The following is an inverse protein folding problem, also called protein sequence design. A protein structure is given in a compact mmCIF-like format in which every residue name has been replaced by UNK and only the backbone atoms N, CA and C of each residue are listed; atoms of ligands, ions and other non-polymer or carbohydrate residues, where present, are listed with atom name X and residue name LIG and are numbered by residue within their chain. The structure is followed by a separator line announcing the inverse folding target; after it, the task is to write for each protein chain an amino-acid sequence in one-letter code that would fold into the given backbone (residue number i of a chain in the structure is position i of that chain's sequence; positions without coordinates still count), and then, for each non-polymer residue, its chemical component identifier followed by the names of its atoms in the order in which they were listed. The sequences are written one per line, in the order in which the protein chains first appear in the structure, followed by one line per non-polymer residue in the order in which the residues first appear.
data_IF_130534217149
#
_entry.id   IF_130534217149
#
_cell.length_a   1.000
_cell.length_b   1.000
_cell.length_c   1.000
_cell.angle_alpha   90.00
_cell.angle_beta   90.00
_cell.angle_gamma   90.00
#
_symmetry.space_group_name_H-M   'P 1'
#
loop_
_entity.id
_entity.type
_entity.pdbx_description
1 polymer ?
#
# COMPACT_ATOMS: atom_id res chain seq x y z
N UNK A 1 -62.29 21.68 32.68
CA UNK A 1 -60.61 21.08 32.20
C UNK A 1 -59.68 22.58 32.36
N UNK A 2 -59.40 22.80 33.54
CA UNK A 2 -58.63 24.17 33.89
C UNK A 2 -57.49 24.59 32.52
N UNK A 3 -57.53 25.58 31.79
CA UNK A 3 -57.33 25.92 30.52
C UNK A 3 -55.38 25.57 30.67
N UNK A 4 -54.89 25.66 31.62
CA UNK A 4 -53.49 25.57 32.48
C UNK A 4 -53.19 24.38 32.03
N UNK A 5 -53.80 23.29 32.34
CA UNK A 5 -53.78 21.46 32.02
C UNK A 5 -53.80 21.08 30.92
N UNK A 6 -54.67 22.34 29.93
CA UNK A 6 -54.36 21.72 28.20
C UNK A 6 -53.10 22.10 27.66
N UNK A 7 -52.96 23.30 28.27
CA UNK A 7 -51.34 24.34 28.29
C UNK A 7 -49.92 23.39 28.88
N UNK A 8 -49.82 22.86 29.77
CA UNK A 8 -49.23 21.82 29.74
C UNK A 8 -49.04 20.68 29.34
N UNK A 9 -49.89 20.03 28.69
CA UNK A 9 -50.28 18.64 28.09
C UNK A 9 -49.50 19.14 26.31
N UNK A 10 -49.88 20.34 26.33
CA UNK A 10 -49.57 20.81 24.64
C UNK A 10 -48.05 20.90 24.71
N UNK A 11 -47.47 22.01 25.61
CA UNK A 11 -46.36 21.84 25.55
C UNK A 11 -45.83 20.93 25.69
N UNK A 12 -46.06 19.78 26.69
CA UNK A 12 -45.40 18.58 27.09
C UNK A 12 -45.06 17.75 25.28
N UNK A 13 -46.34 18.09 24.83
CA UNK A 13 -46.12 17.14 23.01
C UNK A 13 -45.29 17.43 22.26
N UNK A 14 -45.28 19.10 22.36
CA UNK A 14 -44.08 19.96 21.39
C UNK A 14 -42.51 19.37 22.01
N UNK A 15 -42.64 19.38 23.54
CA UNK A 15 -40.95 18.53 23.24
C UNK A 15 -40.70 17.13 23.20
N UNK A 16 -42.04 16.85 23.08
CA UNK A 16 -41.92 15.17 23.07
C UNK A 16 -41.64 15.08 21.49
N UNK A 17 -41.95 15.98 20.34
CA UNK A 17 -41.84 16.20 18.71
C UNK A 17 -40.69 16.65 18.47
N UNK A 18 -40.50 17.70 19.05
CA UNK A 18 -39.27 17.93 19.26
C UNK A 18 -38.14 17.41 19.13
N UNK A 19 -38.23 16.42 20.09
CA UNK A 19 -36.46 15.45 20.87
C UNK A 19 -36.81 14.75 19.85
N UNK A 20 -38.11 14.00 19.42
CA UNK A 20 -37.99 12.80 18.22
C UNK A 20 -37.53 13.42 17.05
N UNK A 21 -37.70 14.47 16.61
CA UNK A 21 -37.31 15.21 15.61
C UNK A 21 -35.79 15.37 15.82
N UNK A 22 -34.95 16.13 16.49
CA UNK A 22 -34.08 16.11 17.07
C UNK A 22 -33.11 14.18 16.91
N UNK A 23 -33.44 13.53 17.54
CA UNK A 23 -33.04 12.57 17.30
C UNK A 23 -32.91 11.49 15.54
N UNK A 24 -34.27 12.12 15.05
CA UNK A 24 -34.02 11.17 13.54
C UNK A 24 -32.94 12.36 12.88
N UNK A 25 -32.64 14.00 13.04
CA UNK A 25 -31.97 14.64 12.58
C UNK A 25 -30.24 14.07 12.51
N UNK A 26 -30.28 13.44 14.40
CA UNK A 26 -28.83 13.22 14.35
C UNK A 26 -28.51 11.85 13.75
N UNK A 27 -30.01 11.02 13.88
CA UNK A 27 -29.24 9.36 13.05
C UNK A 27 -29.19 9.90 11.61
N UNK A 28 -29.71 10.83 11.11
CA UNK A 28 -29.18 11.05 9.06
C UNK A 28 -28.23 11.53 9.22
N UNK A 29 -27.98 12.41 10.07
CA UNK A 29 -26.11 12.98 9.84
C UNK A 29 -25.45 12.04 10.09
N UNK A 30 -25.55 10.75 10.67
CA UNK A 30 -24.37 9.74 11.38
C UNK A 30 -24.59 8.52 10.29
N UNK A 31 -25.64 8.65 10.16
CA UNK A 31 -26.14 8.03 8.38
C UNK A 31 -24.83 8.29 7.32
N UNK A 32 -25.22 9.89 7.09
CA UNK A 32 -24.26 10.19 6.18
C UNK A 32 -23.27 10.18 6.13
N UNK A 33 -22.39 9.87 7.44
CA UNK A 33 -21.12 9.96 7.89
C UNK A 33 -20.90 10.86 8.64
N UNK A 34 -21.54 12.11 9.05
CA UNK A 34 -21.57 13.12 9.78
C UNK A 34 -20.86 12.38 11.16
N UNK A 35 -19.43 13.58 11.67
CA UNK A 35 -19.30 13.13 13.51
C UNK A 35 -19.35 14.39 13.69
N UNK A 36 -19.90 14.75 15.18
CA UNK A 36 -19.81 16.41 15.65
C UNK A 36 -18.08 16.19 16.17
N UNK A 37 -17.61 17.07 15.86
CA UNK A 37 -16.24 17.65 16.44
C UNK A 37 -16.76 18.30 17.91
N UNK A 38 -16.30 18.22 18.93
CA UNK A 38 -16.48 18.83 20.20
C UNK A 38 -15.68 19.90 20.35
N UNK A 39 -14.32 19.97 19.87
CA UNK A 39 -13.61 20.69 19.73
C UNK A 39 -14.09 22.05 19.32
N UNK A 40 -14.58 22.11 18.24
CA UNK A 40 -14.54 23.72 17.39
C UNK A 40 -16.56 23.46 17.26
N UNK A 41 -17.35 22.39 18.07
CA UNK A 41 -18.97 22.45 18.33
C UNK A 41 -19.07 22.29 16.36
N UNK A 42 -18.57 21.31 15.44
CA UNK A 42 -18.27 21.61 14.26
C UNK A 42 -19.49 19.95 13.97
N UNK A 43 -19.76 19.89 12.72
CA UNK A 43 -20.16 18.51 12.44
C UNK A 43 -19.36 18.47 11.06
N UNK A 44 -18.67 17.51 11.09
CA UNK A 44 -17.54 17.16 10.12
C UNK A 44 -17.87 15.76 9.41
N UNK A 45 -17.62 15.60 7.59
CA UNK A 45 -17.46 14.27 7.07
C UNK A 45 -16.64 13.65 7.62
N UNK A 46 -17.02 12.59 8.06
CA UNK A 46 -15.68 11.25 8.07
C UNK A 46 -15.36 11.19 6.46
N UNK A 47 -14.32 9.66 6.87
CA UNK A 47 -13.27 9.30 5.60
C UNK A 47 -13.20 8.02 5.45
N UNK A 48 -12.88 7.46 4.68
CA UNK A 48 -12.82 5.54 4.58
C UNK A 48 -11.49 5.06 4.24
N UNK A 49 -10.99 3.80 5.17
CA UNK A 49 -9.74 3.26 4.19
C UNK A 49 -10.47 2.39 3.46
N UNK A 50 -10.02 2.21 2.38
CA UNK A 50 -9.89 1.07 1.98
C UNK A 50 -8.58 0.13 1.42
N UNK A 51 -8.41 -1.12 1.79
CA UNK A 51 -7.13 -1.90 1.55
C UNK A 51 -7.11 -3.29 0.84
N UNK A 52 -6.89 -3.17 -0.47
CA UNK A 52 -6.61 -4.55 -0.97
C UNK A 52 -5.42 -4.86 -1.23
N UNK A 53 -4.82 -6.17 -0.80
CA UNK A 53 -3.39 -6.87 -0.89
C UNK A 53 -3.68 -7.97 -1.53
N UNK A 54 -2.22 -8.38 -2.33
CA UNK A 54 -1.78 -9.98 -2.65
C UNK A 54 -0.84 -10.40 -1.86
N UNK A 55 -0.63 -11.63 -1.02
CA UNK A 55 -1.66 -12.05 -0.56
C UNK A 55 -2.62 -11.69 0.03
N UNK A 56 -3.97 -12.43 0.03
CA UNK A 56 -5.10 -11.87 0.89
C UNK A 56 -4.92 -11.92 2.10
N UNK A 57 -4.77 -12.89 2.54
CA UNK A 57 -4.31 -13.42 4.21
C UNK A 57 -3.47 -12.48 5.01
N UNK A 58 -3.62 -11.39 5.05
CA UNK A 58 -2.56 -10.42 5.94
C UNK A 58 -3.59 -9.92 6.98
N UNK A 59 -2.35 -9.00 8.15
CA UNK A 59 -2.43 -8.32 9.29
C UNK A 59 -2.90 -6.96 8.80
N UNK A 60 -4.03 -6.27 9.49
CA UNK A 60 -3.46 -4.84 9.22
C UNK A 60 -3.71 -4.02 10.48
N UNK A 61 -2.82 -3.45 10.53
CA UNK A 61 -2.62 -2.17 11.84
C UNK A 61 -3.04 -0.34 11.19
N UNK A 62 -3.44 0.29 12.36
CA UNK A 62 -3.78 1.29 11.90
C UNK A 62 -3.42 2.64 12.53
N UNK A 63 -2.00 3.14 12.67
CA UNK A 63 -1.95 3.80 13.81
C UNK A 63 -1.39 2.73 14.73
N UNK A 64 -0.30 1.85 14.64
CA UNK A 64 0.22 0.85 15.27
C UNK A 64 -0.82 0.17 16.38
N UNK A 65 -2.13 -0.14 15.94
CA UNK A 65 -3.67 -0.89 16.45
C UNK A 65 -3.96 -1.62 15.34
N UNK A 66 -3.91 -3.04 16.16
CA UNK A 66 -4.82 -4.14 15.03
C UNK A 66 -5.94 -3.98 15.20
N UNK A 67 -6.41 -3.73 13.77
CA UNK A 67 -7.83 -3.38 13.14
C UNK A 67 -8.57 -4.52 12.84
N UNK A 68 -7.89 -5.79 11.98
CA UNK A 68 -8.02 -7.32 11.41
C UNK A 68 -7.20 -7.58 10.55
N UNK A 69 -7.81 -9.04 9.89
CA UNK A 69 -7.08 -9.93 9.47
C UNK A 69 -7.69 -10.23 8.10
N UNK A 70 -6.93 -10.13 6.86
CA UNK A 70 -7.86 -10.26 5.38
C UNK A 70 -7.84 -8.86 4.87
N UNK A 71 -7.85 -8.88 3.67
CA UNK A 71 -8.20 -7.59 2.75
C UNK A 71 -9.03 -8.72 1.40
N UNK A 72 -10.19 -7.84 0.86
CA UNK A 72 -10.50 -6.42 1.22
C UNK A 72 -10.71 -6.17 2.59
N UNK A 73 -10.26 -5.16 2.84
CA UNK A 73 -10.25 -4.62 4.32
C UNK A 73 -11.01 -2.91 4.14
N UNK A 74 -11.88 -2.92 4.94
CA UNK A 74 -12.74 -1.37 4.94
C UNK A 74 -12.65 -0.79 6.60
N UNK A 75 -12.28 0.44 6.46
CA UNK A 75 -12.51 1.09 8.10
C UNK A 75 -13.31 2.27 7.72
N UNK A 76 -14.54 2.55 8.11
CA UNK A 76 -14.92 3.56 7.93
C UNK A 76 -15.02 4.59 9.24
N UNK A 77 -15.90 5.79 9.10
CA UNK A 77 -16.64 7.18 9.90
C UNK A 77 -14.81 7.28 10.84
N UNK A 78 -14.10 7.13 9.58
CA UNK A 78 -12.40 8.00 10.26
C UNK A 78 -12.51 9.32 10.20
N UNK A 79 -11.73 10.69 11.43
CA UNK A 79 -11.96 11.34 10.97
C UNK A 79 -10.86 11.69 10.45
N UNK A 80 -10.83 12.97 10.00
CA UNK A 80 -10.21 13.66 8.96
C UNK A 80 -8.63 13.52 9.17
N UNK A 81 -7.91 13.44 8.48
CA UNK A 81 -5.98 13.50 9.20
C UNK A 81 -5.34 12.39 8.56
N UNK A 82 -4.31 12.13 9.37
CA UNK A 82 -3.25 11.41 8.71
C UNK A 82 -3.31 9.98 9.34
N UNK A 83 -3.15 8.65 8.84
CA UNK A 83 -3.26 7.18 9.64
C UNK A 83 -2.20 6.72 8.63
N UNK A 84 -1.41 6.32 10.00
CA UNK A 84 0.05 5.28 9.44
C UNK A 84 -0.31 4.05 9.37
N UNK A 85 -0.56 3.29 8.09
CA UNK A 85 -0.99 1.84 7.92
C UNK A 85 0.20 1.07 7.84
N UNK A 86 -0.13 0.03 8.74
CA UNK A 86 0.89 -1.41 8.00
C UNK A 86 0.01 -2.80 7.99
N UNK A 87 0.50 -3.08 6.92
CA UNK A 87 -0.15 -4.58 6.34
C UNK A 87 1.47 -5.80 6.69
N UNK A 88 0.75 -6.64 7.09
CA UNK A 88 2.36 -7.69 7.69
C UNK A 88 1.50 -9.23 7.36
N UNK A 89 2.40 -9.71 7.04
CA UNK A 89 2.25 -11.53 6.89
C UNK A 89 3.29 -11.93 7.22
N UNK A 90 3.20 -13.57 8.02
CA UNK A 90 4.30 -14.05 8.26
C UNK A 90 5.27 -14.70 6.82
N UNK A 91 6.54 -14.59 6.63
CA UNK A 91 7.14 -14.87 5.28
C UNK A 91 7.18 -13.87 4.70
N UNK A 92 6.66 -12.64 5.23
CA UNK A 92 6.68 -11.32 4.12
C UNK A 92 7.22 -10.83 4.75
N UNK A 93 7.85 -9.49 3.68
CA UNK A 93 7.87 -8.33 4.53
C UNK A 93 6.94 -7.29 4.29
N UNK A 94 7.10 -6.74 5.46
CA UNK A 94 6.13 -5.51 6.07
C UNK A 94 5.87 -4.38 5.03
N UNK A 95 4.67 -4.36 4.46
CA UNK A 95 4.15 -3.13 3.52
C UNK A 95 4.16 -1.39 4.53
N UNK A 96 4.38 -0.57 4.63
CA UNK A 96 3.76 0.57 5.32
C UNK A 96 3.64 2.06 4.12
N UNK A 97 2.46 3.02 4.95
CA UNK A 97 2.26 3.83 4.35
C UNK A 97 1.43 4.88 5.26
N UNK A 98 1.67 5.72 4.91
CA UNK A 98 0.91 7.39 5.60
C UNK A 98 -0.25 7.24 4.75
N UNK A 99 -1.48 7.12 5.32
CA UNK A 99 -2.57 7.67 4.01
C UNK A 99 -3.21 8.96 4.64
N UNK A 100 -3.76 9.88 3.96
CA UNK A 100 -4.46 11.13 3.99
C UNK A 100 -5.90 10.94 3.85
N UNK A 101 -6.13 11.09 5.44
CA UNK A 101 -8.19 10.94 5.14
C UNK A 101 -8.65 11.88 4.87
N UNK A 102 -9.43 12.52 3.78
CA UNK A 102 -10.21 13.32 3.49
C UNK A 102 -11.67 13.46 3.70
N UNK A 103 -12.01 14.43 4.17
CA UNK A 103 -13.68 14.95 4.51
C UNK A 103 -14.40 14.25 3.25
N UNK A 104 -15.43 12.54 3.61
CA UNK A 104 -16.16 12.35 2.96
C UNK A 104 -15.42 11.65 1.88
N UNK A 105 -14.11 11.56 1.41
CA UNK A 105 -13.73 10.67 0.62
C UNK A 105 -13.09 9.60 0.81
N UNK A 106 -12.91 8.45 0.18
CA UNK A 106 -12.61 6.67 0.41
C UNK A 106 -10.87 7.40 -0.23
N UNK A 107 -10.17 6.73 0.93
CA UNK A 107 -8.45 6.66 0.60
C UNK A 107 -8.26 5.09 0.41
N UNK A 108 -7.90 4.66 -0.96
CA UNK A 108 -8.27 3.76 -1.70
C UNK A 108 -6.75 2.81 -2.18
N UNK A 109 -6.28 2.12 -1.30
CA UNK A 109 -5.10 1.12 -1.96
C UNK A 109 -5.69 -0.32 -1.90
N UNK A 110 -5.37 -0.44 -3.83
CA UNK A 110 -6.06 -1.72 -4.57
C UNK A 110 -5.17 -2.65 -5.11
N UNK A 111 -3.26 -1.66 -4.89
CA UNK A 111 -2.57 -2.75 -5.64
C UNK A 111 -1.01 -3.11 -4.32
N UNK A 112 -1.54 -3.29 -3.25
CA UNK A 112 -0.75 -3.68 -2.33
C UNK A 112 0.30 -4.96 -2.50
N UNK A 113 1.51 -5.17 -3.10
CA UNK A 113 1.68 -6.28 -3.27
C UNK A 113 2.96 -6.69 -1.83
N UNK A 114 2.96 -7.75 -1.36
CA UNK A 114 3.92 -8.11 -0.40
C UNK A 114 4.32 -8.85 -0.86
N UNK A 115 6.03 -9.17 -0.70
CA UNK A 115 7.09 -9.50 -1.21
C UNK A 115 7.65 -10.55 -0.25
N UNK A 116 7.90 -11.82 -0.31
CA UNK A 116 8.33 -12.91 0.79
C UNK A 116 9.65 -12.36 1.25
N UNK A 117 9.78 -12.16 2.80
CA UNK A 117 11.29 -12.28 3.12
C UNK A 117 11.73 -13.50 2.63
N UNK A 118 13.48 -13.05 2.58
CA UNK A 118 14.37 -14.10 2.03
C UNK A 118 13.89 -15.35 1.38
N UNK A 119 14.07 -15.04 0.18
CA UNK A 119 12.71 -15.74 -1.01
C UNK A 119 13.23 -17.41 -1.32
N UNK A 120 13.38 -18.16 -1.40
CA UNK A 120 14.07 -19.97 -1.14
C UNK A 120 14.71 -19.25 -3.08
N UNK A 121 15.89 -20.44 -2.50
CA UNK A 121 16.48 -20.76 -4.35
C UNK A 121 15.62 -21.69 -5.21
N UNK A 122 14.91 -21.50 -6.13
CA UNK A 122 14.64 -22.60 -7.47
C UNK A 122 15.96 -22.99 -8.35
N UNK A 123 15.31 -24.25 -8.61
CA UNK A 123 16.06 -24.68 -9.49
C UNK A 123 15.40 -24.04 -10.89
N UNK A 124 16.98 -23.65 -11.93
CA UNK A 124 16.25 -23.07 -13.32
C UNK A 124 16.45 -24.10 -14.30
N UNK A 125 15.19 -23.97 -14.73
CA UNK A 125 14.88 -25.09 -15.94
C UNK A 125 15.45 -25.02 -17.22
N UNK A 126 16.16 -25.83 -18.07
CA UNK A 126 16.82 -25.53 -19.54
C UNK A 126 16.35 -24.34 -20.13
N UNK A 127 14.62 -24.52 -20.10
CA UNK A 127 13.86 -23.85 -21.36
C UNK A 127 14.18 -22.19 -20.74
N UNK A 128 14.61 -21.54 -19.21
CA UNK A 128 14.58 -20.78 -18.83
C UNK A 128 16.29 -20.52 -19.37
N UNK A 129 17.13 -21.18 -19.29
CA UNK A 129 18.48 -21.04 -19.22
C UNK A 129 18.78 -20.16 -20.90
N UNK A 130 17.78 -21.00 -21.96
CA UNK A 130 17.85 -20.72 -23.15
C UNK A 130 17.32 -19.54 -23.19
N UNK A 131 16.18 -19.24 -23.09
CA UNK A 131 15.54 -17.94 -22.77
C UNK A 131 15.99 -16.33 -22.40
N UNK A 132 16.54 -17.16 -21.27
CA UNK A 132 17.10 -15.52 -20.74
C UNK A 132 17.64 -14.39 -21.29
N UNK A 133 18.30 -14.79 -22.03
CA UNK A 133 18.98 -13.50 -22.88
C UNK A 133 17.83 -12.38 -23.61
N UNK A 134 17.32 -13.44 -24.32
CA UNK A 134 15.94 -12.50 -25.11
C UNK A 134 14.78 -12.23 -24.16
N UNK A 135 14.67 -12.63 -22.82
CA UNK A 135 14.00 -12.42 -21.76
C UNK A 135 13.81 -10.70 -21.30
N UNK A 136 15.80 -10.70 -21.09
CA UNK A 136 15.85 -9.50 -20.50
C UNK A 136 15.98 -8.15 -21.09
N UNK A 137 17.05 -8.59 -22.34
CA UNK A 137 16.81 -7.67 -23.89
C UNK A 137 15.65 -7.08 -24.13
N UNK A 138 14.64 -7.44 -23.60
CA UNK A 138 13.20 -7.04 -23.76
C UNK A 138 12.34 -6.57 -22.60
N UNK A 139 13.15 -6.11 -21.37
CA UNK A 139 13.04 -5.39 -20.19
C UNK A 139 13.74 -4.15 -19.71
N UNK A 140 13.22 -2.94 -20.89
CA UNK A 140 13.40 -1.64 -20.78
C UNK A 140 13.50 -0.64 -19.64
N UNK A 141 14.08 0.09 -18.81
CA UNK A 141 14.19 0.69 -17.72
C UNK A 141 12.37 2.32 -17.80
N UNK A 142 11.96 1.78 -19.29
CA UNK A 142 11.03 2.71 -19.21
C UNK A 142 10.82 4.18 -18.87
N UNK A 143 11.88 5.05 -19.03
CA UNK A 143 12.04 6.43 -18.34
C UNK A 143 12.72 6.60 -17.06
N UNK A 144 12.64 4.98 -16.28
CA UNK A 144 13.50 5.37 -15.41
C UNK A 144 15.09 5.62 -15.77
N UNK A 145 15.65 6.54 -14.87
CA UNK A 145 17.00 6.98 -15.18
C UNK A 145 17.62 6.56 -14.08
N UNK A 146 19.28 6.70 -13.68
CA UNK A 146 20.17 6.58 -12.79
C UNK A 146 20.75 8.25 -13.10
N UNK A 147 21.12 8.77 -12.28
CA UNK A 147 21.60 9.73 -12.13
C UNK A 147 22.42 9.73 -10.67
N UNK A 148 23.75 10.42 -10.88
CA UNK A 148 25.09 10.53 -9.72
C UNK A 148 25.35 9.10 -8.98
N UNK A 149 25.07 8.11 -9.56
CA UNK A 149 25.48 6.77 -9.74
C UNK A 149 24.39 6.59 -8.20
N UNK A 150 23.76 6.97 -7.66
CA UNK A 150 23.18 6.62 -6.55
C UNK A 150 21.49 7.27 -6.48
N UNK A 151 21.44 7.96 -6.84
CA UNK A 151 19.98 8.41 -7.56
C UNK A 151 18.92 7.97 -8.81
N UNK A 152 17.76 7.88 -8.07
CA UNK A 152 16.71 6.61 -9.14
C UNK A 152 15.90 7.67 -9.39
N UNK A 153 15.49 8.20 -11.08
CA UNK A 153 14.75 8.99 -11.47
C UNK A 153 13.63 8.39 -12.74
N UNK A 154 12.80 9.29 -12.75
CA UNK A 154 11.64 8.79 -13.32
C UNK A 154 11.32 10.28 -14.45
N UNK A 155 11.26 10.29 -15.16
CA UNK A 155 10.79 11.25 -16.08
C UNK A 155 11.68 12.87 -15.91
N UNK A 156 13.08 12.78 -15.57
CA UNK A 156 13.09 14.04 -14.91
C UNK A 156 12.59 14.29 -13.13
N UNK A 157 11.97 13.44 -12.81
CA UNK A 157 11.55 13.05 -11.38
C UNK A 157 12.34 12.42 -10.53
N UNK A 158 12.54 13.23 -9.53
CA UNK A 158 13.65 12.56 -8.26
C UNK A 158 12.37 11.98 -7.58
N UNK A 159 12.83 10.53 -7.45
CA UNK A 159 12.24 9.71 -6.98
C UNK A 159 12.62 9.48 -5.85
N UNK A 160 14.27 9.31 -5.46
CA UNK A 160 14.79 8.57 -4.17
C UNK A 160 17.13 8.30 -4.38
N UNK A 161 17.39 8.24 -3.59
CA UNK A 161 18.73 8.03 -3.02
C UNK A 161 19.15 7.03 -2.44
N UNK A 162 20.24 6.42 -3.07
CA UNK A 162 20.96 5.13 -1.97
C UNK A 162 22.59 5.65 -1.81
N UNK A 163 22.58 4.61 -0.35
CA UNK A 163 24.43 5.21 -0.02
C UNK A 163 25.17 4.21 -0.70
N UNK A 164 24.56 3.02 -1.73
CA UNK A 164 25.73 2.42 -2.67
C UNK A 164 25.36 2.85 -3.83
N UNK A 165 26.11 2.27 -4.70
CA UNK A 165 26.05 2.58 -6.08
C UNK A 165 24.80 1.66 -6.72
N UNK A 166 24.16 2.60 -7.65
CA UNK A 166 23.06 2.16 -8.30
C UNK A 166 23.59 0.93 -9.60
N UNK A 167 23.59 0.09 -10.01
CA UNK A 167 24.03 -1.07 -11.14
C UNK A 167 23.02 -0.81 -11.96
N UNK A 168 21.62 -0.89 -12.16
CA UNK A 168 20.63 -1.37 -12.82
C UNK A 168 19.17 -0.79 -12.00
N UNK A 169 18.32 0.01 -12.79
CA UNK A 169 16.93 -0.36 -12.24
C UNK A 169 16.19 -0.74 -13.79
N UNK A 170 14.76 -0.63 -13.00
CA UNK A 170 13.94 -1.32 -13.60
C UNK A 170 12.56 -1.10 -13.50
N UNK A 171 11.65 -1.04 -14.34
CA UNK A 171 10.35 -1.40 -13.74
C UNK A 171 9.92 -2.93 -13.64
N UNK A 172 9.21 -3.27 -12.31
CA UNK A 172 8.17 -4.82 -12.33
C UNK A 172 7.53 -4.20 -12.83
N UNK A 173 7.02 -5.77 -13.73
CA UNK A 173 6.22 -5.96 -14.89
C UNK A 173 4.70 -5.08 -15.04
N UNK A 174 4.41 -4.99 -13.52
CA UNK A 174 2.82 -4.41 -13.37
C UNK A 174 3.27 -3.09 -13.06
N UNK A 175 4.04 -2.66 -13.49
CA UNK A 175 4.64 -1.11 -13.48
C UNK A 175 4.07 -0.36 -12.39
N UNK A 176 3.89 -0.95 -11.29
CA UNK A 176 3.43 -0.69 -9.97
C UNK A 176 4.73 -0.68 -8.62
N UNK A 177 5.80 -1.65 -9.38
CA UNK A 177 6.98 -1.55 -8.51
C UNK A 177 8.20 -1.29 -9.50
N UNK A 178 9.40 -0.80 -8.73
CA UNK A 178 10.73 -0.99 -9.30
C UNK A 178 11.59 -1.51 -8.71
N UNK A 179 12.49 -2.10 -9.61
CA UNK A 179 13.60 -3.34 -9.06
C UNK A 179 14.55 -2.14 -9.59
N UNK A 180 15.81 -2.42 -8.45
CA UNK A 180 17.26 -1.69 -8.65
C UNK A 180 17.78 -2.46 -7.89
N UNK A 181 19.19 -3.17 -8.73
CA UNK A 181 20.32 -3.23 -8.09
C UNK A 181 21.63 -2.41 -7.58
N UNK A 182 21.57 -2.40 -6.49
CA UNK A 182 22.31 -1.48 -5.64
C UNK A 182 23.22 -2.51 -4.67
N UNK A 183 24.87 -2.10 -4.93
CA UNK A 183 26.07 -2.46 -5.16
C UNK A 183 25.65 -4.31 -5.41
N UNK A 184 25.96 -5.18 -4.20
CA UNK A 184 25.40 -6.64 -4.19
C UNK A 184 24.18 -7.43 -3.46
N UNK A 185 22.97 -6.44 -4.32
CA UNK A 185 21.76 -6.77 -3.70
C UNK A 185 20.65 -6.16 -4.63
N UNK A 186 19.82 -6.89 -4.81
CA UNK A 186 18.60 -6.80 -5.94
C UNK A 186 17.45 -6.41 -4.93
N UNK A 187 16.96 -5.56 -4.83
CA UNK A 187 16.11 -4.66 -4.03
C UNK A 187 14.82 -4.86 -4.92
N UNK A 188 13.30 -4.19 -4.36
CA UNK A 188 12.44 -3.99 -5.14
C UNK A 188 11.23 -2.85 -4.08
N UNK A 189 11.03 -1.54 -4.78
CA UNK A 189 10.40 -1.02 -3.58
C UNK A 189 9.29 -0.07 -4.47
N UNK A 190 8.05 0.80 -3.84
CA UNK A 190 6.94 1.14 -4.43
C UNK A 190 7.41 2.20 -5.10
N UNK A 191 7.02 2.80 -5.92
CA UNK A 191 7.28 3.80 -7.46
C UNK A 191 7.80 5.38 -6.55
N UNK A 192 7.36 5.94 -5.26
CA UNK A 192 7.58 6.99 -4.70
C UNK A 192 8.97 6.71 -4.02
N UNK A 193 9.76 5.14 -3.98
CA UNK A 193 10.96 4.80 -3.43
C UNK A 193 10.53 4.69 -1.58
N UNK A 194 9.43 4.28 -1.92
CA UNK A 194 9.24 4.17 -0.48
C UNK A 194 9.09 2.28 -0.42
N UNK A 195 8.83 1.24 1.05
CA UNK A 195 8.53 0.16 0.72
C UNK A 195 9.52 -1.09 0.68
N UNK A 196 10.88 -0.42 0.56
CA UNK A 196 12.31 -1.01 0.02
C UNK A 196 12.18 -2.28 1.13
N UNK A 197 12.26 -3.30 -0.16
CA UNK A 197 12.26 -4.71 0.26
C UNK A 197 13.33 -5.49 -0.97
N UNK A 198 14.77 -6.01 0.17
CA UNK A 198 15.89 -6.83 -0.09
C UNK A 198 15.38 -8.03 -0.79
N UNK A 199 15.59 -8.54 -2.43
CA UNK A 199 14.80 -9.96 -2.68
C UNK A 199 15.97 -10.98 -2.60
N UNK A 200 17.42 -10.52 -3.00
CA UNK A 200 18.64 -11.16 -2.84
C UNK A 200 19.67 -10.66 -2.88
N UNK A 201 20.89 -10.97 -2.10
CA UNK A 201 21.97 -10.63 -2.42
C UNK A 201 22.57 -11.40 -3.58
N UNK A 202 23.60 -10.57 -4.00
CA UNK A 202 24.49 -11.21 -4.71
C UNK A 202 26.34 -11.17 -4.48
N UNK A 203 26.94 -12.31 -4.64
CA UNK A 203 28.51 -12.93 -4.53
C UNK A 203 28.83 -11.36 -5.20
N UNK A 204 28.81 -10.41 -5.82
CA UNK A 204 29.25 -9.64 -6.38
C UNK A 204 28.82 -8.08 -6.69
N UNK A 205 29.30 -7.11 -6.48
CA UNK A 205 28.72 -5.80 -7.23
C UNK A 205 28.54 -5.47 -8.33
N UNK A 206 29.16 -6.14 -9.08
CA UNK A 206 28.94 -5.98 -10.56
C UNK A 206 27.56 -6.48 -11.42
N UNK A 207 27.05 -5.28 -11.89
CA UNK A 207 25.80 -5.28 -13.04
C UNK A 207 25.47 -6.42 -13.31
N UNK A 208 24.48 -7.73 -12.59
CA UNK A 208 23.54 -8.38 -12.93
C UNK A 208 22.47 -8.21 -13.87
N UNK A 209 22.25 -8.77 -14.86
CA UNK A 209 21.25 -9.35 -15.23
C UNK A 209 20.21 -9.64 -14.95
N UNK A 210 18.99 -9.32 -15.12
CA UNK A 210 17.21 -10.01 -14.38
C UNK A 210 16.28 -9.42 -14.81
N UNK A 211 15.28 -10.68 -14.74
CA UNK A 211 13.95 -10.88 -15.19
C UNK A 211 13.05 -11.06 -14.41
N UNK A 212 11.37 -11.10 -14.47
CA UNK A 212 10.93 -11.43 -13.86
C UNK A 212 10.11 -12.29 -14.62
N UNK A 213 9.67 -13.83 -14.03
CA UNK A 213 8.76 -14.46 -14.81
C UNK A 213 7.85 -15.66 -14.41
N UNK A 214 7.29 -16.23 -15.11
CA UNK A 214 6.09 -16.54 -14.03
C UNK A 214 5.02 -15.95 -13.46
N UNK A 215 4.49 -15.67 -14.70
CA UNK A 215 3.34 -14.14 -14.10
C UNK A 215 3.78 -13.25 -13.23
N UNK A 216 4.84 -12.83 -13.10
CA UNK A 216 5.18 -11.96 -11.85
C UNK A 216 5.87 -12.38 -10.62
N UNK A 217 5.73 -13.88 -10.25
CA UNK A 217 6.17 -14.74 -9.09
C UNK A 217 7.36 -14.70 -9.06
N UNK A 218 8.46 -14.90 -9.99
CA UNK A 218 9.68 -15.77 -9.65
C UNK A 218 10.72 -14.22 -10.40
N UNK A 219 11.93 -14.44 -9.76
CA UNK A 219 12.92 -13.62 -10.11
C UNK A 219 14.33 -14.63 -10.91
N UNK A 220 14.76 -14.28 -12.06
CA UNK A 220 15.40 -15.02 -12.80
C UNK A 220 17.17 -14.14 -13.19
N UNK A 221 17.85 -14.16 -12.89
CA UNK A 221 18.96 -13.74 -12.41
C UNK A 221 20.32 -13.88 -12.60
N UNK A 222 21.27 -13.32 -13.35
CA UNK A 222 22.50 -13.78 -13.60
C UNK A 222 23.63 -13.40 -12.82
N UNK A 223 24.43 -14.00 -12.04
CA UNK A 223 25.28 -13.71 -10.60
C UNK A 223 26.38 -14.49 -10.95
N UNK A 224 27.34 -14.01 -12.01
CA UNK A 224 28.71 -14.29 -12.18
C UNK A 224 28.34 -15.16 -13.43
N UNK A 225 28.44 -16.22 -13.72
CA UNK A 225 28.26 -17.46 -14.64
C UNK A 225 26.98 -17.90 -13.97
N UNK A 226 26.45 -18.12 -12.65
CA UNK A 226 25.48 -18.25 -12.52
C UNK A 226 24.28 -18.49 -12.86
N UNK A 227 23.02 -18.45 -13.71
CA UNK A 227 22.34 -18.33 -13.78
C UNK A 227 20.96 -19.14 -12.35
N UNK A 228 20.76 -17.85 -11.52
CA UNK A 228 19.88 -18.29 -10.36
C UNK A 228 18.54 -18.04 -10.78
N UNK A 229 17.57 -18.93 -9.77
CA UNK A 229 15.97 -18.10 -9.40
C UNK A 229 15.52 -18.37 -7.78
N UNK A 230 15.01 -17.03 -7.70
CA UNK A 230 13.90 -17.03 -6.23
C UNK A 230 12.25 -17.02 -6.68
N UNK A 231 11.91 -17.43 -5.78
CA UNK A 231 10.23 -17.13 -5.63
C UNK A 231 9.80 -16.19 -4.35
N UNK A 232 9.69 -14.73 -5.73
CA UNK A 232 9.52 -13.45 -4.64
C UNK A 232 8.04 -13.27 -4.17
N UNK A 233 6.86 -13.75 -4.67
CA UNK A 233 5.87 -13.67 -4.35
C UNK A 233 4.98 -15.16 -4.38
N UNK A 234 3.63 -15.10 -3.99
CA UNK A 234 2.51 -16.38 -4.26
C UNK A 234 2.14 -16.56 -5.39
#
# INVERSE_FOLDING_TARGET
MNKTKKIIGFIGWLIFTLLIAGVAVYLILIANGYKINYQYLSFQKTGMIYLESNPADVQIYINDKFEGIGTPFKLSNLNTGKYFVKISKNGYNEWTKTLDVESGKTEAQEDIELFINNPAQLDVSEDEKISFNDLVNQWPAKGLEIKNQSEVWFNDVYITRFSGLIQQVGWYPNLKHILVQIDNKIIIMDPDGSNITKIVDLDSSNKCQFVIINSNRELLYLDGYNLKKVRIKE
#
